data_IF_485403076655
#
_entry.id   IF_485403076655
#
_cell.length_a   1.000
_cell.length_b   1.000
_cell.length_c   1.000
_cell.angle_alpha   90.00
_cell.angle_beta   90.00
_cell.angle_gamma   90.00
#
_symmetry.space_group_name_H-M   'P 1'
#
loop_
_entity.id
_entity.type
_entity.pdbx_description
1 polymer ?
#
# COMPACT_ATOMS: atom_id res chain seq x y z
N UNK A 1 -17.60 -7.58 -26.82
CA UNK A 1 -16.22 -7.07 -26.32
C UNK A 1 -16.05 -5.89 -26.27
N UNK A 2 -16.18 -5.01 -24.84
CA UNK A 2 -15.94 -3.73 -25.17
C UNK A 2 -14.05 -3.77 -25.08
N UNK A 3 -13.60 -2.03 -25.39
CA UNK A 3 -12.18 -1.41 -25.19
C UNK A 3 -11.62 -1.81 -23.55
N UNK A 4 -12.31 -2.07 -22.76
CA UNK A 4 -11.42 -2.47 -21.51
C UNK A 4 -11.05 -4.20 -21.65
N UNK A 5 -12.13 -4.48 -22.04
CA UNK A 5 -11.52 -6.00 -22.28
C UNK A 5 -10.24 -6.37 -23.43
N UNK A 6 -10.33 -5.45 -24.32
CA UNK A 6 -9.24 -5.79 -25.34
C UNK A 6 -8.33 -5.61 -25.06
N UNK A 7 -7.91 -4.22 -24.40
CA UNK A 7 -6.73 -4.02 -23.67
C UNK A 7 -6.67 -4.46 -22.74
N UNK A 8 -7.23 -5.39 -21.68
CA UNK A 8 -7.13 -6.57 -20.74
C UNK A 8 -6.37 -7.85 -21.69
N UNK A 9 -7.05 -8.64 -22.49
CA UNK A 9 -6.33 -9.16 -23.38
C UNK A 9 -5.32 -9.26 -24.01
N UNK A 10 -5.16 -7.98 -24.59
CA UNK A 10 -3.86 -7.49 -24.78
C UNK A 10 -2.66 -7.53 -23.91
N UNK A 11 -2.79 -6.64 -22.56
CA UNK A 11 -1.66 -7.28 -21.81
C UNK A 11 -1.51 -8.60 -21.23
N UNK A 12 -2.35 -9.48 -21.11
CA UNK A 12 -2.14 -10.81 -21.09
C UNK A 12 -1.72 -11.47 -22.21
N UNK A 13 -1.50 -11.12 -23.23
CA UNK A 13 -1.18 -11.81 -24.57
C UNK A 13 -0.29 -10.95 -25.37
N UNK A 14 0.03 -9.97 -25.31
CA UNK A 14 1.09 -8.70 -25.85
C UNK A 14 0.87 -8.81 -27.19
N UNK A 15 -0.33 -9.30 -27.53
CA UNK A 15 -1.15 -9.56 -28.98
C UNK A 15 -0.21 -11.00 -29.55
N UNK A 16 0.01 -11.67 -28.94
CA UNK A 16 0.86 -12.89 -29.62
C UNK A 16 -0.59 -13.99 -29.78
N UNK A 17 -0.49 -14.29 -31.41
CA UNK A 17 -1.60 -14.79 -31.72
C UNK A 17 -2.17 -16.18 -31.17
N UNK A 18 -1.31 -16.78 -30.90
CA UNK A 18 -1.51 -18.49 -30.38
C UNK A 18 -2.17 -17.74 -28.86
N UNK A 19 -1.73 -17.25 -27.79
CA UNK A 19 -2.04 -16.83 -26.56
C UNK A 19 -3.30 -15.94 -26.88
N UNK A 20 -3.46 -15.32 -27.69
CA UNK A 20 -4.81 -14.67 -27.92
C UNK A 20 -5.96 -15.35 -28.30
N UNK A 21 -5.70 -16.45 -28.62
CA UNK A 21 -6.32 -17.33 -29.74
C UNK A 21 -6.90 -18.00 -28.57
N UNK A 22 -6.03 -19.23 -28.22
CA UNK A 22 -6.42 -19.56 -27.01
C UNK A 22 -6.73 -19.65 -25.16
N UNK A 23 -6.51 -17.80 -25.19
CA UNK A 23 -7.05 -17.23 -23.94
C UNK A 23 -8.25 -17.09 -24.56
N UNK A 24 -9.12 -16.99 -25.69
CA UNK A 24 -10.24 -16.50 -26.30
C UNK A 24 -11.20 -17.93 -25.81
N UNK A 25 -10.17 -19.07 -26.59
CA UNK A 25 -10.97 -19.96 -26.40
C UNK A 25 -11.45 -21.01 -25.34
N UNK A 26 -10.14 -20.97 -24.65
CA UNK A 26 -10.67 -21.48 -23.00
C UNK A 26 -11.21 -20.20 -22.33
N UNK A 27 -11.84 -18.80 -22.45
CA UNK A 27 -13.22 -18.20 -21.97
C UNK A 27 -14.23 -18.67 -22.27
N UNK A 28 -14.67 -18.93 -23.67
CA UNK A 28 -15.61 -19.69 -24.56
C UNK A 28 -16.00 -20.66 -23.99
N UNK A 29 -14.58 -21.68 -23.86
CA UNK A 29 -15.17 -22.96 -23.00
C UNK A 29 -15.56 -23.07 -21.51
N UNK A 30 -15.39 -22.06 -20.54
CA UNK A 30 -15.70 -22.05 -19.24
C UNK A 30 -16.87 -21.11 -19.14
N UNK A 31 -17.64 -20.72 -20.65
CA UNK A 31 -18.69 -19.82 -20.76
C UNK A 31 -18.65 -17.93 -19.58
N UNK A 32 -16.69 -17.87 -20.00
CA UNK A 32 -16.78 -16.60 -19.26
C UNK A 32 -17.31 -15.51 -20.20
N UNK A 33 -17.16 -15.70 -21.68
CA UNK A 33 -17.63 -15.14 -23.10
C UNK A 33 -18.93 -15.94 -23.58
N UNK A 34 -20.07 -15.53 -23.84
CA UNK A 34 -21.10 -15.98 -24.25
C UNK A 34 -21.81 -15.01 -25.76
N UNK A 35 -22.20 -15.60 -26.48
CA UNK A 35 -22.81 -14.88 -27.56
C UNK A 35 -24.48 -14.73 -27.31
N UNK A 36 -25.29 -13.70 -27.16
CA UNK A 36 -26.11 -13.41 -26.70
C UNK A 36 -26.97 -13.62 -27.95
N UNK A 37 -28.42 -13.81 -27.67
CA UNK A 37 -29.27 -14.60 -28.86
C UNK A 37 -28.91 -13.08 -29.92
N UNK A 38 -29.06 -12.27 -29.38
CA UNK A 38 -28.55 -10.87 -30.60
C UNK A 38 -27.49 -11.20 -31.46
N UNK A 39 -26.71 -12.08 -31.54
CA UNK A 39 -25.46 -12.45 -31.50
C UNK A 39 -23.71 -11.61 -31.50
N UNK A 40 -24.24 -10.98 -30.56
CA UNK A 40 -23.22 -10.28 -29.89
C UNK A 40 -22.43 -11.25 -28.84
N UNK A 41 -20.87 -10.57 -28.35
CA UNK A 41 -20.29 -11.47 -27.06
C UNK A 41 -20.74 -10.42 -26.40
N UNK A 42 -20.86 -11.09 -25.46
CA UNK A 42 -20.91 -10.92 -23.47
C UNK A 42 -20.04 -11.23 -22.97
N UNK A 43 -19.67 -10.81 -21.96
CA UNK A 43 -18.75 -11.48 -20.59
C UNK A 43 -19.61 -11.39 -19.44
N UNK A 44 -19.43 -12.45 -18.51
CA UNK A 44 -19.76 -12.74 -17.26
C UNK A 44 -18.83 -11.74 -16.28
N UNK A 45 -19.32 -11.40 -15.34
CA UNK A 45 -18.24 -10.86 -14.57
C UNK A 45 -18.44 -11.59 -12.90
N UNK A 46 -17.25 -11.71 -11.80
CA UNK A 46 -15.73 -11.57 -12.75
C UNK A 46 -15.21 -12.36 -13.81
N UNK A 47 -14.65 -11.79 -14.49
CA UNK A 47 -13.77 -12.63 -15.44
C UNK A 47 -12.42 -13.42 -14.50
N UNK A 48 -12.07 -14.45 -15.12
CA UNK A 48 -11.41 -15.32 -14.70
C UNK A 48 -9.78 -15.31 -15.42
N UNK A 49 -9.36 -13.90 -15.23
CA UNK A 49 -8.08 -13.21 -16.36
C UNK A 49 -6.60 -13.92 -15.73
N UNK A 50 -6.76 -14.62 -14.73
CA UNK A 50 -5.40 -15.27 -14.16
C UNK A 50 -5.88 -17.18 -14.27
N UNK A 51 -6.47 -17.40 -14.90
CA UNK A 51 -6.79 -18.72 -15.84
C UNK A 51 -5.98 -19.23 -16.94
N UNK A 52 -5.16 -19.76 -16.84
CA UNK A 52 -4.30 -20.12 -17.91
C UNK A 52 -5.12 -21.56 -19.06
N UNK A 53 -5.56 -21.18 -20.27
CA UNK A 53 -5.82 -22.19 -20.68
C UNK A 53 -4.75 -23.30 -20.88
N UNK A 54 -5.36 -24.47 -20.83
CA UNK A 54 -4.53 -25.96 -20.66
C UNK A 54 -3.61 -26.18 -21.68
N UNK A 55 -4.31 -25.80 -23.41
CA UNK A 55 -2.97 -25.61 -24.54
C UNK A 55 -2.04 -24.32 -24.66
N UNK A 56 -2.87 -23.53 -23.90
CA UNK A 56 -1.55 -22.29 -23.34
C UNK A 56 -0.46 -22.91 -22.97
N UNK A 57 -0.42 -23.25 -21.23
CA UNK A 57 -0.43 -23.88 -20.44
C UNK A 57 1.07 -25.17 -20.95
N UNK A 58 0.23 -26.08 -21.72
CA UNK A 58 1.43 -27.18 -22.14
C UNK A 58 2.36 -26.27 -23.23
N UNK A 59 1.77 -25.23 -23.61
CA UNK A 59 3.36 -24.42 -24.40
C UNK A 59 4.05 -23.67 -23.66
N UNK A 60 4.02 -22.96 -22.64
CA UNK A 60 4.61 -22.48 -21.68
C UNK A 60 5.77 -23.93 -20.94
N UNK A 61 4.76 -25.00 -20.76
CA UNK A 61 5.51 -25.78 -19.85
C UNK A 61 6.92 -26.83 -20.74
N UNK A 62 6.29 -27.01 -21.75
CA UNK A 62 7.28 -27.27 -23.08
C UNK A 62 8.73 -25.86 -23.22
N UNK A 63 8.40 -24.92 -23.39
CA UNK A 63 9.46 -24.35 -23.23
C UNK A 63 10.38 -23.87 -21.57
N UNK A 64 9.79 -24.08 -20.78
CA UNK A 64 10.24 -23.68 -19.73
C UNK A 64 11.06 -25.30 -18.92
N UNK A 65 10.09 -26.21 -19.93
CA UNK A 65 11.15 -27.45 -19.76
C UNK A 65 12.40 -27.63 -20.96
N UNK A 66 12.58 -27.22 -21.15
CA UNK A 66 13.87 -26.96 -22.23
C UNK A 66 15.02 -26.35 -21.90
N UNK A 67 15.12 -25.52 -20.76
CA UNK A 67 16.27 -24.60 -19.73
C UNK A 67 16.49 -25.61 -18.88
N UNK A 68 17.99 -25.05 -18.81
CA UNK A 68 18.56 -25.63 -17.71
C UNK A 68 17.68 -25.74 -16.40
N UNK A 69 18.30 -26.62 -15.62
CA UNK A 69 17.61 -27.01 -14.45
C UNK A 69 17.86 -25.94 -13.36
N UNK A 70 19.18 -25.11 -13.36
CA UNK A 70 19.55 -23.88 -12.65
C UNK A 70 18.62 -22.81 -12.91
N UNK A 71 18.54 -22.55 -14.54
CA UNK A 71 17.76 -21.43 -14.90
C UNK A 71 16.01 -21.19 -14.54
N UNK A 72 15.37 -22.79 -14.86
CA UNK A 72 14.52 -23.19 -14.35
C UNK A 72 14.00 -22.34 -12.52
N UNK A 73 15.08 -22.76 -12.36
CA UNK A 73 15.17 -22.23 -10.62
C UNK A 73 15.16 -20.62 -10.61
N UNK A 74 15.85 -20.37 -10.94
CA UNK A 74 16.24 -18.73 -10.94
C UNK A 74 14.75 -18.00 -11.05
N UNK A 75 13.97 -18.45 -12.60
CA UNK A 75 13.09 -18.04 -12.89
C UNK A 75 11.81 -18.41 -11.90
N UNK A 76 11.99 -19.60 -11.19
CA UNK A 76 11.18 -19.47 -10.18
C UNK A 76 10.90 -18.49 -9.01
N UNK A 77 11.93 -18.51 -8.62
CA UNK A 77 12.64 -17.28 -7.40
C UNK A 77 11.83 -15.77 -8.10
N UNK A 78 11.97 -15.35 -9.33
CA UNK A 78 12.19 -14.27 -10.28
C UNK A 78 10.40 -14.00 -10.25
N UNK A 79 10.00 -15.85 -10.26
CA UNK A 79 8.24 -15.16 -10.63
C UNK A 79 8.01 -14.86 -9.22
N UNK A 80 8.07 -14.83 -7.98
CA UNK A 80 7.79 -14.79 -6.84
C UNK A 80 8.21 -13.46 -6.56
N UNK A 81 9.29 -12.39 -6.94
CA UNK A 81 9.09 -10.65 -7.14
C UNK A 81 8.05 -10.07 -8.37
N UNK A 82 7.50 -10.82 -9.50
CA UNK A 82 6.79 -10.57 -9.96
C UNK A 82 6.61 -10.59 -11.65
N UNK A 83 5.99 -9.28 -12.03
CA UNK A 83 6.46 -9.35 -13.77
C UNK A 83 7.55 -9.02 -14.01
N UNK A 84 7.84 -7.97 -13.01
CA UNK A 84 9.43 -7.48 -13.04
C UNK A 84 10.13 -7.70 -11.75
N UNK A 85 11.45 -8.12 -12.09
CA UNK A 85 12.25 -8.61 -10.99
C UNK A 85 14.01 -8.25 -10.77
N UNK A 86 14.40 -8.13 -9.85
CA UNK A 86 16.03 -7.91 -9.88
C UNK A 86 16.88 -9.32 -9.16
N UNK A 87 17.76 -9.09 -10.71
CA UNK A 87 18.64 -10.34 -10.76
C UNK A 87 19.57 -10.93 -9.31
N UNK A 88 20.28 -9.77 -8.69
CA UNK A 88 21.24 -9.48 -7.80
C UNK A 88 20.01 -10.12 -6.45
N UNK A 89 18.75 -9.81 -6.45
CA UNK A 89 17.66 -10.25 -5.41
C UNK A 89 17.70 -12.12 -5.60
N UNK A 90 17.39 -12.36 -6.75
CA UNK A 90 17.13 -13.42 -7.47
C UNK A 90 18.56 -14.66 -7.16
N UNK A 91 20.06 -13.84 -7.14
CA UNK A 91 21.13 -14.43 -6.71
C UNK A 91 21.19 -14.71 -5.27
N UNK A 92 20.83 -13.73 -4.34
CA UNK A 92 20.94 -13.66 -3.43
C UNK A 92 19.81 -14.73 -2.34
N UNK A 93 18.94 -14.49 -2.62
CA UNK A 93 17.63 -15.64 -2.49
C UNK A 93 18.43 -17.37 -2.94
N UNK A 94 19.05 -17.37 -3.95
CA UNK A 94 19.63 -18.46 -4.75
C UNK A 94 20.73 -18.70 -3.89
N UNK A 95 21.52 -18.11 -3.12
CA UNK A 95 23.07 -18.24 -2.96
C UNK A 95 24.14 -18.54 -3.90
N UNK A 96 23.36 -17.62 -5.18
CA UNK A 96 24.37 -18.24 -6.50
C UNK A 96 24.83 -17.02 -7.40
N UNK A 97 25.82 -16.67 -7.48
CA UNK A 97 26.52 -15.69 -8.08
C UNK A 97 26.15 -15.94 -9.81
N UNK A 98 26.09 -16.70 -9.87
CA UNK A 98 25.93 -17.77 -11.65
C UNK A 98 24.07 -16.66 -11.96
N UNK A 99 23.33 -16.42 -11.33
CA UNK A 99 22.39 -16.07 -11.68
C UNK A 99 22.25 -14.91 -12.86
N UNK A 100 23.06 -13.77 -12.56
CA UNK A 100 22.94 -12.94 -13.42
C UNK A 100 23.70 -13.13 -14.90
N UNK A 101 25.10 -14.24 -14.68
CA UNK A 101 25.11 -14.46 -16.16
C UNK A 101 23.92 -15.39 -16.58
N UNK A 102 23.40 -16.23 -16.03
CA UNK A 102 22.49 -16.85 -16.72
C UNK A 102 21.19 -16.27 -17.54
N UNK A 103 20.82 -15.12 -16.73
CA UNK A 103 19.85 -14.31 -17.16
C UNK A 103 20.14 -13.59 -18.17
N UNK A 104 21.50 -13.13 -18.36
CA UNK A 104 22.50 -12.25 -19.31
C UNK A 104 21.66 -13.18 -20.87
N UNK A 105 22.20 -14.37 -20.35
CA UNK A 105 22.50 -15.58 -21.83
C UNK A 105 21.23 -16.15 -21.77
N UNK A 106 19.60 -15.81 -21.38
CA UNK A 106 18.50 -16.16 -21.86
C UNK A 106 17.84 -14.99 -22.41
N UNK A 107 17.95 -13.92 -21.80
CA UNK A 107 17.74 -12.29 -22.18
C UNK A 107 18.13 -12.38 -23.88
N UNK A 108 19.47 -13.05 -24.21
CA UNK A 108 19.94 -12.95 -25.71
C UNK A 108 19.48 -13.93 -26.82
N UNK A 109 18.57 -14.89 -26.41
CA UNK A 109 18.14 -16.32 -26.80
C UNK A 109 17.20 -15.24 -27.96
N UNK A 110 16.61 -15.97 -29.12
CA UNK A 110 15.44 -15.84 -30.01
C UNK A 110 14.18 -15.86 -29.42
N UNK A 111 14.04 -17.00 -28.14
CA UNK A 111 12.83 -17.21 -27.92
C UNK A 111 12.70 -17.11 -26.03
N UNK A 112 13.67 -15.81 -25.83
CA UNK A 112 13.47 -16.04 -24.72
C UNK A 112 12.47 -15.22 -23.18
N UNK A 113 12.30 -16.06 -22.71
CA UNK A 113 11.64 -15.69 -21.44
C UNK A 113 11.56 -14.30 -21.11
N UNK A 114 12.65 -14.02 -20.67
CA UNK A 114 12.98 -12.54 -19.84
C UNK A 114 13.30 -11.64 -20.76
N UNK A 115 13.42 -10.22 -20.90
CA UNK A 115 14.42 -9.07 -21.30
C UNK A 115 14.64 -7.63 -20.08
N UNK A 116 15.77 -7.94 -20.59
CA UNK A 116 16.30 -6.39 -19.28
C UNK A 116 15.10 -5.61 -19.58
N UNK A 117 14.77 -4.77 -18.15
CA UNK A 117 14.48 -3.66 -18.19
C UNK A 117 14.59 -2.49 -17.49
N UNK A 118 16.10 -2.65 -17.10
CA UNK A 118 16.17 -1.18 -16.33
C UNK A 118 17.52 -1.64 -15.47
N UNK A 119 18.56 -0.52 -14.88
CA UNK A 119 19.87 -1.07 -14.25
C UNK A 119 19.52 -0.19 -13.26
N UNK A 120 19.67 -0.14 -11.98
CA UNK A 120 19.50 1.36 -10.93
C UNK A 120 20.67 0.68 -9.76
N UNK A 121 21.10 1.49 -8.97
CA UNK A 121 21.70 1.28 -7.50
C UNK A 121 21.42 0.74 -6.31
N UNK A 122 21.48 -0.31 -5.71
CA UNK A 122 21.20 -0.33 -4.15
C UNK A 122 22.92 -0.17 -3.37
N UNK A 123 22.73 1.06 -2.71
CA UNK A 123 23.77 1.15 -2.24
C UNK A 123 25.19 1.23 -3.08
N UNK A 124 25.94 1.08 -3.12
CA UNK A 124 27.39 0.93 -4.58
C UNK A 124 27.15 0.42 -5.44
N UNK A 125 26.42 -1.00 -5.01
CA UNK A 125 25.84 -1.87 -6.28
C UNK A 125 25.30 -1.86 -6.79
N UNK A 126 25.52 -2.45 -8.66
CA UNK A 126 24.61 -2.42 -9.40
C UNK A 126 23.71 -3.32 -9.43
N UNK A 127 22.23 -3.41 -9.82
CA UNK A 127 21.56 -3.53 -9.56
C UNK A 127 20.42 -3.81 -11.12
N UNK A 128 20.46 -4.80 -11.40
CA UNK A 128 20.02 -4.89 -13.29
C UNK A 128 18.36 -5.65 -12.62
N UNK A 129 17.56 -4.69 -13.51
CA UNK A 129 16.50 -5.04 -13.93
C UNK A 129 15.86 -5.98 -14.88
N UNK A 130 15.26 -7.37 -14.37
CA UNK A 130 14.70 -7.79 -15.80
C UNK A 130 12.73 -7.77 -15.82
N UNK A 131 12.27 -8.02 -17.03
CA UNK A 131 10.89 -8.61 -16.49
C UNK A 131 10.49 -9.57 -17.65
N UNK A 132 9.58 -10.41 -17.38
CA UNK A 132 8.82 -11.26 -17.65
C UNK A 132 8.48 -10.85 -19.40
N UNK A 133 8.72 -11.38 -20.57
CA UNK A 133 8.21 -11.07 -21.53
C UNK A 133 6.72 -11.29 -21.77
N UNK A 134 6.08 -12.35 -21.11
CA UNK A 134 4.75 -12.42 -20.84
C UNK A 134 4.99 -12.98 -19.66
N UNK A 135 3.53 -12.17 -19.07
CA UNK A 135 2.83 -12.30 -17.56
C UNK A 135 2.36 -14.24 -17.29
N UNK A 136 2.35 -14.36 -18.37
CA UNK A 136 2.01 -16.24 -18.29
C UNK A 136 2.98 -16.35 -18.15
N UNK A 137 4.05 -16.67 -18.31
CA UNK A 137 5.28 -16.70 -18.06
C UNK A 137 5.57 -17.33 -16.11
N UNK A 138 5.71 -15.91 -15.71
CA UNK A 138 5.21 -15.37 -13.94
C UNK A 138 4.44 -16.27 -13.52
N UNK A 139 3.12 -16.10 -14.12
CA UNK A 139 2.26 -16.78 -13.11
C UNK A 139 2.33 -18.29 -13.47
N UNK A 140 2.83 -19.00 -14.51
CA UNK A 140 2.88 -20.42 -14.53
C UNK A 140 3.75 -20.81 -13.86
N UNK A 141 4.86 -20.33 -13.87
CA UNK A 141 5.93 -20.56 -12.79
C UNK A 141 5.70 -20.41 -11.03
N UNK A 142 5.32 -19.57 -11.09
CA UNK A 142 4.34 -19.20 -9.69
C UNK A 142 3.27 -20.08 -9.15
N UNK A 143 2.21 -20.19 -10.35
CA UNK A 143 1.61 -21.40 -10.20
C UNK A 143 1.83 -23.04 -10.03
N UNK A 144 3.13 -23.23 -10.30
CA UNK A 144 4.01 -24.34 -9.65
C UNK A 144 4.27 -24.81 -8.84
N UNK A 145 4.64 -23.69 -7.95
CA UNK A 145 5.04 -23.82 -6.59
C UNK A 145 3.70 -24.26 -5.36
N UNK A 146 4.60 -25.02 -4.58
CA UNK A 146 3.69 -25.59 -3.69
C UNK A 146 3.37 -24.62 -2.76
N UNK A 147 2.35 -24.45 -1.87
CA UNK A 147 2.03 -23.45 -0.70
C UNK A 147 3.26 -23.24 -0.05
N UNK A 148 3.75 -24.32 0.65
CA UNK A 148 5.15 -24.39 1.27
C UNK A 148 6.36 -23.73 0.63
N UNK A 149 6.68 -24.15 -0.79
CA UNK A 149 7.87 -23.20 -1.49
C UNK A 149 7.64 -21.60 -1.42
N UNK A 150 6.10 -21.39 -1.71
CA UNK A 150 5.27 -19.97 -1.60
C UNK A 150 5.87 -18.90 -0.66
N UNK A 151 5.63 -19.48 0.35
CA UNK A 151 5.91 -18.81 2.14
C UNK A 151 7.34 -18.43 2.09
N UNK A 152 7.96 -20.20 1.90
CA UNK A 152 9.91 -20.04 2.03
C UNK A 152 10.34 -19.19 1.37
N UNK A 153 9.78 -18.71 -0.38
CA UNK A 153 10.45 -18.08 -1.13
C UNK A 153 10.13 -16.17 -0.94
N UNK A 154 8.69 -16.35 -0.58
CA UNK A 154 8.52 -15.06 -0.14
C UNK A 154 9.13 -14.30 1.27
N UNK A 155 8.72 -14.99 2.30
CA UNK A 155 9.95 -14.81 3.29
C UNK A 155 11.93 -14.72 3.46
N UNK A 156 12.07 -15.50 2.21
CA UNK A 156 13.87 -15.05 1.70
C UNK A 156 13.57 -13.89 0.95
N UNK A 157 12.92 -13.81 0.45
CA UNK A 157 12.78 -12.44 -0.75
C UNK A 157 12.54 -11.26 0.01
N UNK A 158 11.33 -11.38 0.92
CA UNK A 158 11.56 -9.88 1.54
C UNK A 158 12.58 -9.85 3.01
N UNK A 159 13.45 -10.85 3.12
CA UNK A 159 14.06 -10.95 4.21
C UNK A 159 15.49 -10.31 3.69
N UNK A 160 15.82 -11.02 2.36
CA UNK A 160 16.75 -10.87 1.53
C UNK A 160 16.99 -8.99 0.47
N UNK A 161 15.61 -8.23 0.68
CA UNK A 161 15.51 -7.26 0.59
C UNK A 161 15.62 -6.31 1.50
N UNK A 162 15.35 -6.52 2.35
CA UNK A 162 15.52 -6.15 3.85
C UNK A 162 17.15 -5.60 4.06
N UNK A 163 17.60 -6.75 3.63
CA UNK A 163 19.22 -6.90 3.95
C UNK A 163 19.53 -5.88 2.88
N UNK A 164 19.10 -6.02 1.61
CA UNK A 164 19.41 -4.96 0.56
C UNK A 164 19.75 -3.73 0.87
N UNK A 165 18.60 -3.71 1.32
CA UNK A 165 18.24 -2.34 1.11
C UNK A 165 18.63 -1.44 2.59
N UNK A 166 19.37 -2.15 3.62
CA UNK A 166 19.47 -1.64 4.94
C UNK A 166 20.36 -0.38 5.28
N UNK A 167 19.76 0.42 5.51
CA UNK A 167 20.13 2.26 5.64
C UNK A 167 19.85 2.77 4.89
N UNK A 168 19.14 2.16 3.37
CA UNK A 168 18.79 3.19 2.20
C UNK A 168 17.82 4.41 3.04
N UNK A 169 18.30 5.40 2.20
CA UNK A 169 16.85 6.14 2.60
C UNK A 169 15.68 6.24 1.88
N UNK A 170 15.52 5.45 0.94
CA UNK A 170 14.32 5.14 -0.01
C UNK A 170 14.21 3.54 -0.12
N UNK A 171 14.02 2.70 0.94
CA UNK A 171 13.51 0.99 0.87
C UNK A 171 12.52 0.94 0.00
N UNK A 172 12.21 -0.26 -0.56
CA UNK A 172 11.09 -1.13 -1.64
C UNK A 172 10.09 -1.48 -0.68
N UNK A 173 9.58 -0.33 -0.19
CA UNK A 173 8.42 -0.67 1.00
C UNK A 173 7.05 -1.33 0.49
N UNK A 174 6.72 -1.05 -0.29
CA UNK A 174 5.77 -1.57 -0.92
C UNK A 174 5.55 -3.55 -1.35
N UNK A 175 7.13 -3.58 -1.49
CA UNK A 175 7.40 -4.77 -1.66
C UNK A 175 7.97 -5.50 -0.87
N UNK A 176 8.68 -5.09 0.59
CA UNK A 176 8.81 -5.50 1.70
C UNK A 176 7.06 -6.22 2.17
N UNK A 177 5.65 -5.36 1.97
CA UNK A 177 5.00 -5.44 2.98
C UNK A 177 4.34 -6.60 2.32
N UNK A 178 4.56 -6.90 0.47
CA UNK A 178 3.59 -7.61 0.04
C UNK A 178 4.36 -9.33 0.30
N UNK A 179 5.76 -9.17 0.23
CA UNK A 179 6.65 -10.51 0.60
C UNK A 179 6.28 -10.80 1.75
N UNK A 180 6.82 -9.88 2.89
CA UNK A 180 6.43 -10.47 4.59
C UNK A 180 4.57 -10.66 4.65
N UNK A 181 3.96 -10.12 3.95
CA UNK A 181 2.38 -10.43 3.83
C UNK A 181 2.04 -12.38 2.98
N UNK A 182 2.62 -11.99 2.35
CA UNK A 182 2.49 -13.61 1.40
C UNK A 182 2.95 -14.76 1.94
N UNK A 183 4.29 -14.31 2.71
CA UNK A 183 5.04 -15.22 4.08
C UNK A 183 4.38 -15.64 5.21
N UNK A 184 3.15 -15.18 5.57
CA UNK A 184 2.32 -14.80 6.61
C UNK A 184 3.15 -14.10 7.85
N UNK A 185 4.37 -13.56 7.43
CA UNK A 185 4.71 -12.72 8.76
C UNK A 185 4.21 -11.53 8.98
N UNK A 186 3.10 -11.83 9.78
CA UNK A 186 2.15 -10.57 9.93
C UNK A 186 2.47 -9.84 10.49
N UNK A 187 4.21 -9.54 12.10
CA UNK A 187 4.64 -8.16 12.12
C UNK A 187 5.23 -7.52 11.07
N UNK A 188 6.29 -7.84 10.40
CA UNK A 188 6.98 -7.02 9.40
C UNK A 188 6.04 -6.44 8.90
N UNK A 189 4.69 -7.82 7.42
CA UNK A 189 3.85 -7.12 7.08
C UNK A 189 3.10 -5.87 7.44
N UNK A 190 2.69 -6.02 8.65
CA UNK A 190 2.07 -4.70 9.45
C UNK A 190 3.17 -3.22 9.23
N UNK A 191 4.35 -3.27 9.70
CA UNK A 191 5.21 -2.73 9.91
C UNK A 191 5.75 -1.52 8.48
N UNK A 192 5.76 -2.46 7.13
CA UNK A 192 6.03 -2.03 5.92
C UNK A 192 4.72 -1.53 5.38
N UNK A 193 3.56 -2.44 5.75
CA UNK A 193 2.61 -1.74 5.40
C UNK A 193 2.33 0.21 5.49
N UNK A 194 2.30 -0.17 6.80
CA UNK A 194 2.35 0.83 7.44
C UNK A 194 3.03 2.26 6.80
N UNK A 195 4.21 2.29 6.41
CA UNK A 195 5.60 2.70 5.96
C UNK A 195 5.23 2.75 4.04
N UNK A 196 4.60 1.82 3.57
CA UNK A 196 3.82 1.98 2.80
C UNK A 196 2.87 2.86 2.27
N UNK A 197 2.15 3.03 2.95
CA UNK A 197 0.86 3.65 3.07
C UNK A 197 1.22 4.99 3.54
N UNK A 198 1.59 5.28 4.85
CA UNK A 198 2.41 6.74 4.95
C UNK A 198 3.06 7.35 4.05
N UNK A 199 4.15 6.20 2.75
CA UNK A 199 4.73 6.88 1.31
C UNK A 199 3.21 7.29 0.68
N UNK A 200 2.38 6.44 0.18
CA UNK A 200 1.47 6.79 -0.57
C UNK A 200 0.73 8.24 -0.54
N UNK A 201 0.31 8.29 1.17
CA UNK A 201 -0.22 9.48 1.72
C UNK A 201 0.81 10.94 1.16
N UNK A 202 2.35 10.65 1.66
CA UNK A 202 2.82 11.70 0.81
C UNK A 202 2.89 12.29 -0.52
N UNK A 203 2.73 11.16 -1.29
CA UNK A 203 2.43 11.22 -2.89
C UNK A 203 1.22 11.60 -3.08
N UNK A 204 0.28 12.05 -2.54
CA UNK A 204 -1.30 11.93 -2.54
C UNK A 204 -1.65 11.30 -3.15
N UNK A 205 -1.05 9.65 -3.40
CA UNK A 205 -1.84 8.40 -4.23
C UNK A 205 -2.73 7.56 -2.73
N UNK A 206 -4.23 8.38 -2.86
CA UNK A 206 -4.77 8.15 -1.60
C UNK A 206 -5.65 6.61 -1.50
N UNK A 207 -6.09 6.82 -2.96
CA UNK A 207 -6.66 5.18 -3.20
C UNK A 207 -5.87 4.18 -2.61
N UNK A 208 -4.63 4.23 -3.09
CA UNK A 208 -3.74 3.26 -2.92
C UNK A 208 -2.83 3.14 -1.12
N UNK A 209 -2.98 4.34 -0.73
CA UNK A 209 -3.01 4.55 0.63
C UNK A 209 -3.76 4.12 1.43
N UNK A 210 -5.49 4.14 1.54
CA UNK A 210 -6.57 3.32 1.74
C UNK A 210 -6.17 2.15 1.73
N UNK A 211 -6.32 1.16 0.36
CA UNK A 211 -6.03 -0.04 -0.02
C UNK A 211 -5.04 -0.88 1.01
N UNK A 212 -3.90 -0.32 0.89
CA UNK A 212 -2.69 -0.39 1.94
C UNK A 212 -2.58 -0.72 3.44
N UNK A 213 -3.66 0.71 4.22
CA UNK A 213 -3.28 0.62 5.48
C UNK A 213 -4.52 -0.20 5.90
N UNK A 214 -5.51 -0.86 5.07
CA UNK A 214 -6.65 -1.63 5.01
C UNK A 214 -6.36 -2.94 5.89
N UNK A 215 -5.35 -3.16 4.53
CA UNK A 215 -4.61 -4.47 4.75
C UNK A 215 -3.63 -4.45 6.09
N UNK A 216 -2.82 -3.43 6.08
CA UNK A 216 -2.28 -3.40 7.38
C UNK A 216 -3.51 -3.65 9.09
N UNK A 217 -4.55 -2.95 8.82
CA UNK A 217 -5.42 -3.07 10.12
C UNK A 217 -6.17 -4.49 10.02
N UNK A 218 -6.45 -5.45 9.04
CA UNK A 218 -6.98 -6.18 8.99
C UNK A 218 -5.41 -7.41 9.79
N UNK A 219 -4.24 -7.65 9.27
CA UNK A 219 -3.19 -8.19 9.69
C UNK A 219 -3.27 -8.11 10.91
N UNK A 220 -3.28 -6.90 11.70
CA UNK A 220 -3.48 -6.76 13.33
C UNK A 220 -4.30 -7.21 13.62
N UNK A 221 -5.46 -7.39 13.18
CA UNK A 221 -6.93 -7.85 13.76
C UNK A 221 -6.56 -9.62 14.21
N UNK A 222 -5.47 -9.94 13.25
CA UNK A 222 -5.31 -11.59 13.45
C UNK A 222 -4.13 -12.02 14.68
N UNK A 223 -3.63 -10.61 15.09
CA UNK A 223 -2.92 -10.56 16.55
C UNK A 223 -3.75 -9.99 17.85
N UNK A 224 -3.12 -11.39 19.06
CA UNK A 224 -4.14 -11.05 20.07
C UNK A 224 -4.16 -9.38 20.87
N UNK A 225 -5.24 -9.13 21.66
CA UNK A 225 -5.31 -7.88 22.04
C UNK A 225 -4.16 -7.29 23.32
N UNK A 226 -3.77 -6.43 22.56
CA UNK A 226 -2.43 -5.70 23.69
C UNK A 226 -2.49 -4.66 23.56
N UNK A 227 -1.67 -3.97 24.50
CA UNK A 227 -1.77 -2.34 24.25
C UNK A 227 -0.47 -1.83 23.33
N UNK A 228 0.58 -2.71 23.05
CA UNK A 228 1.31 -2.86 21.92
C UNK A 228 0.45 -2.80 20.26
N UNK A 229 -0.35 -3.42 20.63
CA UNK A 229 -1.45 -3.48 19.30
C UNK A 229 -2.32 -2.61 19.15
N UNK A 230 -2.70 -2.00 20.11
CA UNK A 230 -3.67 -0.55 20.52
C UNK A 230 -3.15 0.39 19.82
N UNK A 231 -2.04 0.53 20.62
CA UNK A 231 -0.76 1.40 19.79
C UNK A 231 -0.63 1.52 18.33
N UNK A 232 -0.12 0.25 17.82
CA UNK A 232 -0.07 0.24 16.42
C UNK A 232 -1.36 0.22 15.49
N UNK A 233 -2.55 -0.19 15.80
CA UNK A 233 -3.75 0.14 15.58
C UNK A 233 -3.96 1.34 15.54
N UNK A 234 -3.62 2.42 16.08
CA UNK A 234 -3.88 3.83 16.51
C UNK A 234 -2.79 4.23 15.49
N UNK A 235 -1.46 4.36 15.44
CA UNK A 235 -1.05 4.73 13.85
C UNK A 235 -1.57 4.43 12.90
N UNK A 236 -2.21 3.48 12.47
CA UNK A 236 -2.77 2.70 11.63
C UNK A 236 -3.69 3.47 11.02
N UNK A 237 -4.87 4.26 11.78
CA UNK A 237 -5.88 4.62 11.81
C UNK A 237 -5.68 6.25 11.88
N UNK A 238 -4.74 6.60 12.56
CA UNK A 238 -4.35 8.06 12.21
C UNK A 238 -3.94 8.27 10.24
N UNK A 239 -2.81 7.62 10.34
CA UNK A 239 -2.33 7.62 8.29
C UNK A 239 -3.52 7.05 7.87
N UNK A 240 -4.60 6.24 8.10
CA UNK A 240 -6.25 5.92 7.16
C UNK A 240 -6.97 7.32 7.02
N UNK A 241 -6.63 8.11 7.83
CA UNK A 241 -8.01 9.75 8.37
C UNK A 241 -8.01 10.97 7.00
N UNK A 242 -7.00 10.94 6.87
CA UNK A 242 -6.47 12.01 5.57
C UNK A 242 -7.10 11.08 4.41
N UNK A 243 -6.63 10.00 3.66
CA UNK A 243 -6.94 9.83 2.81
C UNK A 243 -8.29 9.12 2.88
N UNK A 244 -9.15 8.32 3.74
CA UNK A 244 -10.54 8.29 3.76
C UNK A 244 -11.28 9.72 3.46
N UNK A 245 -10.93 10.53 4.37
CA UNK A 245 -11.77 11.99 3.57
C UNK A 245 -11.52 12.70 2.32
N UNK A 246 -10.06 12.30 1.64
CA UNK A 246 -9.99 12.65 0.57
C UNK A 246 -10.63 11.86 -0.79
N UNK A 247 -10.64 10.21 -0.38
CA UNK A 247 -11.64 9.41 -1.21
C UNK A 247 -12.86 9.60 -1.26
N UNK A 248 -13.58 9.73 0.46
CA UNK A 248 -15.23 9.31 0.15
C UNK A 248 -15.76 10.49 1.35
N UNK A 249 -14.55 11.80 1.31
CA UNK A 249 -15.66 12.54 2.06
C UNK A 249 -15.71 12.51 3.47
N UNK A 250 -15.70 13.86 4.23
CA UNK A 250 -15.50 13.80 6.00
C UNK A 250 -16.92 13.30 6.50
N UNK A 251 -17.55 12.82 5.77
CA UNK A 251 -19.07 11.87 5.95
C UNK A 251 -19.49 10.84 5.57
N UNK A 252 -17.83 10.35 4.91
CA UNK A 252 -18.09 9.02 4.61
C UNK A 252 -18.67 7.75 5.33
N UNK A 253 -19.20 6.71 5.24
CA UNK A 253 -19.46 5.51 6.37
C UNK A 253 -17.77 5.29 6.84
N UNK A 254 -17.00 4.97 6.04
CA UNK A 254 -15.32 4.60 6.24
C UNK A 254 -15.03 5.61 6.87
N UNK A 255 -14.85 7.20 6.75
CA UNK A 255 -14.33 7.69 7.77
C UNK A 255 -14.72 8.08 9.23
N UNK A 256 -15.93 7.77 9.27
CA UNK A 256 -16.82 7.48 10.76
C UNK A 256 -16.83 6.67 11.97
N UNK A 257 -16.47 5.75 10.51
CA UNK A 257 -15.97 3.95 11.51
C UNK A 257 -14.60 4.33 12.15
N UNK A 258 -13.81 4.96 11.20
CA UNK A 258 -12.18 5.04 11.46
C UNK A 258 -12.07 6.03 12.67
N UNK A 259 -13.52 7.58 12.83
CA UNK A 259 -13.15 7.95 13.57
C UNK A 259 -13.67 7.33 15.09
N UNK A 260 -14.47 6.61 14.77
CA UNK A 260 -15.05 5.97 16.24
C UNK A 260 -14.42 5.32 17.08
N UNK A 261 -13.21 4.29 16.24
CA UNK A 261 -12.72 3.27 16.55
C UNK A 261 -11.45 4.21 17.09
N UNK A 262 -10.43 4.99 16.63
CA UNK A 262 -10.04 6.06 16.80
C UNK A 262 -9.73 6.57 18.23
N UNK A 263 -11.21 6.73 18.54
CA UNK A 263 -11.89 7.64 19.97
C UNK A 263 -11.54 6.29 21.07
N UNK A 264 -12.10 5.25 20.92
CA UNK A 264 -11.97 4.09 21.79
C UNK A 264 -10.23 4.01 22.21
N UNK A 265 -9.46 4.06 20.93
CA UNK A 265 -8.50 3.73 21.12
C UNK A 265 -8.13 5.05 21.73
N UNK A 266 -7.89 6.24 21.69
CA UNK A 266 -7.34 7.55 22.50
C UNK A 266 -8.41 7.67 24.13
N UNK A 267 -8.99 6.64 24.45
CA UNK A 267 -9.68 6.44 25.80
C UNK A 267 -9.26 5.80 26.52
N UNK A 268 -8.32 4.54 25.80
CA UNK A 268 -7.62 3.00 26.22
C UNK A 268 -5.76 3.98 26.46
N UNK A 269 -5.02 3.97 25.89
CA UNK A 269 -3.80 4.95 25.38
C UNK A 269 -3.94 5.50 26.17
N UNK A 270 -2.13 5.42 26.90
CA UNK A 270 -1.86 6.91 27.69
C UNK A 270 -0.96 7.70 26.55
N UNK A 271 -1.61 8.63 27.14
CA UNK A 271 -0.65 9.96 26.27
C UNK A 271 0.30 10.26 25.53
N UNK A 272 0.32 10.26 24.42
CA UNK A 272 1.49 10.27 23.94
C UNK A 272 1.17 11.15 22.02
N UNK A 273 2.28 11.21 21.62
CA UNK A 273 2.09 12.05 20.33
C UNK A 273 1.04 11.85 19.17
N UNK A 274 0.79 10.43 18.98
CA UNK A 274 -0.44 9.79 18.21
C UNK A 274 -1.27 10.19 18.65
N UNK A 275 -1.74 9.82 20.02
CA UNK A 275 -3.00 10.28 20.61
C UNK A 275 -2.86 11.63 20.50
N UNK A 276 -2.30 12.50 20.51
CA UNK A 276 -2.39 14.10 20.51
C UNK A 276 -2.78 14.43 18.57
N UNK A 277 -2.42 13.31 17.87
CA UNK A 277 -2.86 13.37 16.45
C UNK A 277 -4.28 13.20 15.90
N UNK A 278 -4.26 12.07 16.23
CA UNK A 278 -5.65 11.17 16.46
C UNK A 278 -6.94 12.31 16.85
N UNK A 279 -6.51 13.12 18.28
CA UNK A 279 -7.51 13.76 18.46
C UNK A 279 -7.45 15.69 17.53
N UNK A 280 -6.29 15.72 17.31
CA UNK A 280 -6.27 16.77 16.17
C UNK A 280 -7.02 16.69 14.86
N UNK A 281 -6.99 15.53 14.65
CA UNK A 281 -7.62 15.05 13.36
C UNK A 281 -8.95 14.84 13.60
N UNK A 282 -9.56 14.13 14.65
CA UNK A 282 -10.75 14.53 15.03
C UNK A 282 -11.31 15.79 15.35
N UNK A 283 -11.07 16.51 16.20
CA UNK A 283 -11.20 18.41 16.38
C UNK A 283 -11.65 18.79 14.59
N UNK A 284 -10.79 18.37 13.73
CA UNK A 284 -10.73 19.13 12.15
C UNK A 284 -12.38 18.08 11.69
N UNK A 285 -12.51 17.19 11.72
CA UNK A 285 -13.57 16.36 10.88
C UNK A 285 -14.74 16.81 11.98
N UNK A 286 -15.02 17.28 13.35
CA UNK A 286 -16.05 17.43 14.10
C UNK A 286 -16.16 18.97 13.61
N UNK A 287 -15.55 19.80 13.69
CA UNK A 287 -15.72 21.45 13.07
C UNK A 287 -16.31 21.46 11.17
N UNK A 288 -15.21 21.35 11.24
CA UNK A 288 -16.21 20.57 9.38
C UNK A 288 -17.61 20.25 9.65
N UNK A 289 -18.00 19.15 10.45
CA UNK A 289 -19.71 19.23 10.15
C UNK A 289 -20.33 20.32 11.41
N UNK A 290 -19.71 21.14 11.65
CA UNK A 290 -20.54 22.19 12.55
C UNK A 290 -20.79 21.51 13.93
N UNK A 291 -20.21 20.60 14.88
CA UNK A 291 -20.30 20.02 16.08
C UNK A 291 -19.10 20.82 16.80
N UNK A 292 -20.05 22.16 17.18
CA UNK A 292 -19.67 22.97 17.68
C UNK A 292 -19.19 22.30 19.62
N UNK A 293 -19.58 21.59 19.81
CA UNK A 293 -19.93 21.40 21.06
C UNK A 293 -18.47 19.67 21.55
N UNK A 294 -19.06 18.87 20.94
CA UNK A 294 -18.09 18.17 20.61
C UNK A 294 -16.91 18.56 20.20
N UNK A 295 -16.34 19.21 19.14
CA UNK A 295 -14.98 20.22 19.21
C UNK A 295 -14.51 20.82 19.70
N UNK A 296 -15.19 21.57 20.81
CA UNK A 296 -14.81 21.78 21.82
C UNK A 296 -14.00 20.81 22.79
N UNK A 297 -15.18 19.84 23.18
CA UNK A 297 -14.61 18.68 24.26
C UNK A 297 -13.24 18.01 24.07
N UNK A 298 -12.90 17.69 22.50
CA UNK A 298 -12.46 16.93 21.84
C UNK A 298 -10.90 17.88 21.78
N UNK A 299 -10.99 19.31 21.77
CA UNK A 299 -10.24 19.84 21.80
C UNK A 299 -9.61 20.88 23.09
N UNK A 300 -10.28 20.50 23.92
CA UNK A 300 -9.91 20.94 25.57
C UNK A 300 -9.07 19.27 25.90
N UNK A 301 -9.20 18.27 25.46
CA UNK A 301 -8.52 17.01 25.71
C UNK A 301 -7.53 17.00 25.11
N UNK A 302 -7.03 17.24 23.71
CA UNK A 302 -5.98 17.65 22.94
C UNK A 302 -5.38 18.65 23.79
N UNK A 303 -5.80 19.53 24.27
CA UNK A 303 -4.72 20.59 24.77
C UNK A 303 -4.64 19.61 26.33
N UNK A 304 -4.94 19.34 27.12
CA UNK A 304 -4.47 18.68 28.35
C UNK A 304 -3.43 17.26 27.91
N UNK A 305 -3.69 16.65 26.61
CA UNK A 305 -2.68 16.48 26.32
C UNK A 305 -1.50 16.71 25.58
N UNK A 306 -1.31 17.56 25.18
CA UNK A 306 -0.47 18.40 24.72
C UNK A 306 0.36 19.37 25.96
N UNK A 307 -0.06 19.52 26.78
CA UNK A 307 0.34 19.71 28.66
C UNK A 307 1.10 19.13 29.35
N UNK A 308 0.47 17.50 28.87
CA UNK A 308 1.41 16.63 29.84
C UNK A 308 2.40 15.87 28.95
N UNK A 309 3.02 16.22 27.52
CA UNK A 309 3.54 15.81 26.60
C UNK A 309 4.30 17.24 26.74
N UNK A 310 4.45 18.24 27.39
CA UNK A 310 4.90 19.92 26.89
C UNK A 310 5.55 19.83 25.12
N UNK A 311 3.79 19.84 24.91
CA UNK A 311 4.34 19.48 22.98
C UNK A 311 3.71 20.59 22.21
N UNK A 312 4.16 21.77 22.27
CA UNK A 312 4.07 23.76 21.74
C UNK A 312 2.67 23.19 20.54
N UNK A 313 2.86 22.18 19.54
CA UNK A 313 2.43 22.38 18.11
C UNK A 313 1.13 21.70 18.76
N UNK A 314 1.04 20.79 19.34
CA UNK A 314 -0.33 20.09 19.56
C UNK A 314 -1.14 21.13 20.44
N UNK A 315 -0.40 21.85 21.32
CA UNK A 315 -0.87 22.95 22.25
C UNK A 315 -1.69 24.13 21.38
N UNK A 316 -0.81 24.17 20.13
CA UNK A 316 -1.69 25.19 19.57
C UNK A 316 -2.75 24.94 18.44
N UNK A 317 -2.76 23.38 18.07
CA UNK A 317 -3.79 22.58 17.65
C UNK A 317 -5.06 22.85 18.84
N UNK A 318 -4.79 22.38 19.54
CA UNK A 318 -5.97 22.53 20.58
C UNK A 318 -6.46 23.44 20.83
N UNK A 319 -5.80 24.56 21.25
CA UNK A 319 -5.82 26.23 21.32
C UNK A 319 -7.01 26.68 20.25
N UNK A 320 -6.46 26.28 19.10
CA UNK A 320 -7.40 26.50 17.74
C UNK A 320 -9.14 25.56 17.67
N UNK A 321 -8.98 24.53 18.43
CA UNK A 321 -9.55 24.08 17.89
C UNK A 321 -11.21 24.62 18.94
N UNK A 322 -10.84 24.94 19.91
CA UNK A 322 -11.32 25.59 21.61
C UNK A 322 -11.72 26.87 20.95
N UNK A 323 -10.85 27.49 20.43
CA UNK A 323 -11.40 28.72 19.94
C UNK A 323 -12.46 28.68 18.78
N UNK A 324 -11.82 28.14 17.44
CA UNK A 324 -13.44 27.85 16.70
C UNK A 324 -14.28 27.50 17.11
N UNK A 325 -14.68 26.40 18.09
CA UNK A 325 -15.76 25.92 18.31
C UNK A 325 -16.66 26.57 19.28
N UNK A 326 -15.69 27.89 20.01
CA UNK A 326 -16.31 28.43 21.07
C UNK A 326 -17.03 29.87 19.93
N UNK A 327 -16.09 30.28 18.81
CA UNK A 327 -16.70 31.64 18.04
C UNK A 327 -17.82 31.06 17.47
N UNK A 328 -17.89 29.66 16.02
CA UNK A 328 -19.02 29.86 16.27
C UNK A 328 -20.23 29.32 16.81
N UNK A 329 -19.99 29.17 17.44
CA UNK A 329 -20.80 28.72 19.01
C UNK A 329 -21.50 29.86 19.70
N UNK A 330 -20.94 31.18 19.23
CA UNK A 330 -21.82 32.91 19.56
C UNK A 330 -20.98 33.34 20.81
N UNK A 331 -19.77 32.36 21.47
CA UNK A 331 -19.06 32.52 22.48
C UNK A 331 -17.74 33.49 22.06
N UNK A 332 -17.87 34.70 21.53
CA UNK A 332 -16.90 35.10 20.89
C UNK A 332 -15.55 35.88 22.07
N UNK A 333 -16.18 36.22 22.95
CA UNK A 333 -14.61 36.39 24.07
C UNK A 333 -13.95 35.25 23.95
N UNK A 334 -14.63 34.18 24.75
CA UNK A 334 -14.15 33.04 24.98
C UNK A 334 -13.33 32.35 23.95
N UNK A 335 -13.58 32.44 22.32
CA UNK A 335 -13.16 32.14 21.39
C UNK A 335 -12.04 32.26 21.19
N UNK A 336 -12.08 34.42 21.34
CA UNK A 336 -10.61 35.19 20.94
C UNK A 336 -9.67 34.79 22.14
N UNK A 337 -9.83 34.79 23.30
CA UNK A 337 -8.66 34.11 23.93
C UNK A 337 -8.15 32.76 24.08
N UNK A 338 -8.88 31.94 23.34
CA UNK A 338 -8.29 30.95 23.15
C UNK A 338 -7.28 30.92 21.28
N UNK A 339 -8.01 31.40 20.24
CA UNK A 339 -7.26 31.76 19.23
C UNK A 339 -5.82 32.72 19.87
N UNK A 340 -6.33 33.75 20.37
CA UNK A 340 -5.00 34.61 20.88
C UNK A 340 -3.80 33.79 21.32
N UNK A 341 -4.12 32.97 22.70
CA UNK A 341 -3.39 31.94 23.00
C UNK A 341 -2.77 30.99 22.38
N UNK A 342 -3.55 30.52 20.91
CA UNK A 342 -2.93 29.72 20.22
C UNK A 342 -1.70 30.45 19.09
N UNK A 343 -2.01 31.55 18.48
CA UNK A 343 -1.68 32.45 17.87
C UNK A 343 -0.33 32.82 19.07
N UNK A 344 -0.07 33.21 20.24
CA UNK A 344 1.03 33.97 21.22
C UNK A 344 2.12 32.73 21.08
N UNK A 345 1.99 31.74 21.37
CA UNK A 345 2.34 29.92 21.65
C UNK A 345 2.82 29.65 19.93
N UNK A 346 2.12 30.05 18.82
CA UNK A 346 2.35 29.61 17.54
C UNK A 346 3.93 30.18 17.04
N UNK A 347 5.00 29.02 16.29
CA UNK A 347 5.97 29.13 16.10
C UNK A 347 6.05 28.43 14.21
N UNK A 348 6.42 29.81 13.24
CA UNK A 348 6.32 29.53 11.94
C UNK A 348 7.27 28.36 11.83
N UNK A 349 8.57 28.46 12.25
CA UNK A 349 9.92 27.24 12.12
C UNK A 349 9.19 25.53 12.83
N UNK A 350 8.76 25.60 13.71
CA UNK A 350 8.20 24.71 14.01
C UNK A 350 6.85 24.11 13.64
N UNK A 351 6.15 24.80 13.12
CA UNK A 351 4.76 24.41 13.13
C UNK A 351 4.15 25.57 11.33
N UNK A 352 5.09 25.46 10.54
CA UNK A 352 4.46 26.08 9.20
C UNK A 352 4.05 24.92 8.65
N UNK A 353 4.21 23.60 8.70
CA UNK A 353 3.85 22.26 8.29
C UNK A 353 2.54 22.18 8.67
N UNK A 354 1.74 22.64 9.49
CA UNK A 354 0.62 22.51 9.37
C UNK A 354 -0.69 22.87 8.97
N UNK A 355 -0.25 23.93 7.91
CA UNK A 355 -0.76 24.80 6.52
C UNK A 355 -0.71 23.60 5.35
N UNK A 356 0.11 22.77 5.18
CA UNK A 356 0.24 22.07 3.91
C UNK A 356 -0.55 21.01 4.20
N UNK A 357 -0.74 20.18 5.82
CA UNK A 357 -1.41 19.49 6.24
C UNK A 357 -2.17 19.55 6.34
N UNK A 358 -3.25 20.82 6.86
CA UNK A 358 -4.92 21.07 6.91
C UNK A 358 -5.46 21.87 5.59
N UNK A 359 -4.66 22.06 4.32
CA UNK A 359 -4.88 22.88 3.09
C UNK A 359 -5.51 23.99 3.72
N UNK A 360 -5.08 24.42 4.40
CA UNK A 360 -5.32 26.17 5.24
C UNK A 360 -3.85 26.62 5.24
N UNK A 361 -4.29 27.94 4.63
CA UNK A 361 -2.97 28.36 4.83
C UNK A 361 -3.01 28.89 6.67
N UNK A 362 -2.24 28.36 7.63
CA UNK A 362 -1.90 28.99 8.37
C UNK A 362 -0.48 29.51 8.83
N UNK A 363 -1.22 31.01 8.63
CA UNK A 363 0.02 32.14 8.84
C UNK A 363 -1.09 33.58 8.92
N UNK A 364 0.05 34.22 9.69
CA UNK A 364 -0.94 35.64 9.89
C UNK A 364 -0.80 36.72 9.01
N UNK A 365 -1.70 36.49 8.37
CA UNK A 365 -2.30 37.34 7.13
C UNK A 365 -4.02 37.75 7.59
#
# INVERSE_FOLDING_TARGET
LDAGFREQLYSYTDGHPLLTVEMVRGMQERADIRRSRAGLWTTSEPLAWHQIPTRVEAVIAQRIGRLPSDLQDDLAVAAVQGEEFVAETVAAVREDDGVAGRLRVESRMPHRLVAPSGAFRIGDQLATKYRFRHILFQRYLYGRLTAADRLRLHERTGTTLEALHRGSADPPVVDLAHHFDEAGLVKPAITYALLAGQRAVRMAANEEAVRILWRAAELLDTLPETPQRDERELEIRVSLSGPLMAVGGYASPEALRNGRRLRVLCDRLDPSLTVGLALSGQTYIMSVRALCSETADVSRELVAVAEKLNHGTLRVLGDFGVGYAETWAGRLSAGHRYLRRAYEIYDPDRDGWLGLVTGQAVGPE
#
